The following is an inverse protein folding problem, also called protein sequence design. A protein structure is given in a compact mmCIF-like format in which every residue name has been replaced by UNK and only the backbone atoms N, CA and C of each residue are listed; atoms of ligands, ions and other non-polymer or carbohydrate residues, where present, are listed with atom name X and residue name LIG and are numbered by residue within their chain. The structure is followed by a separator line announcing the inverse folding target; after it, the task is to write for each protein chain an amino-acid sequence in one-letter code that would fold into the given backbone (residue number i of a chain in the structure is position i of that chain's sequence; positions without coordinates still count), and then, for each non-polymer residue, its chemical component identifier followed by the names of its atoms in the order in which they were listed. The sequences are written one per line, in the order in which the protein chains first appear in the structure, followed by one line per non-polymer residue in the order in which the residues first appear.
data_IF_645802496895
#
_entry.id   IF_645802496895
#
_cell.length_a   1.000
_cell.length_b   1.000
_cell.length_c   1.000
_cell.angle_alpha   90.00
_cell.angle_beta   90.00
_cell.angle_gamma   90.00
#
_symmetry.space_group_name_H-M   'P 1'
#
loop_
_entity.id
_entity.type
_entity.pdbx_description
1 polymer ?
#
# COMPACT_ATOMS: atom_id res chain seq x y z
N UNK A 1 -36.21 7.56 10.17
CA UNK A 1 -34.75 6.93 9.76
C UNK A 1 -34.08 7.48 10.36
N UNK A 2 -33.29 7.23 11.23
CA UNK A 2 -31.89 8.52 11.97
C UNK A 2 -31.05 7.89 11.13
N UNK A 3 -30.60 9.17 11.20
CA UNK A 3 -28.96 9.10 9.90
C UNK A 3 -27.83 8.76 10.95
N UNK A 4 -27.57 7.80 11.03
CA UNK A 4 -26.24 6.85 11.38
C UNK A 4 -24.97 7.94 11.64
N UNK A 5 -24.52 8.66 12.36
CA UNK A 5 -23.67 9.36 12.52
C UNK A 5 -22.15 8.70 12.53
N UNK A 6 -21.25 9.43 12.21
CA UNK A 6 -19.55 9.05 12.16
C UNK A 6 -19.20 7.73 13.31
N UNK A 7 -19.71 8.91 14.25
CA UNK A 7 -19.77 7.68 15.94
C UNK A 7 -19.83 6.71 16.54
N UNK A 8 -21.20 6.36 15.40
CA UNK A 8 -21.13 4.81 15.68
C UNK A 8 -20.75 3.57 14.57
N UNK A 9 -19.36 4.10 14.24
CA UNK A 9 -19.24 3.32 13.27
C UNK A 9 -18.04 2.68 13.99
N UNK A 10 -17.34 3.17 14.89
CA UNK A 10 -15.82 2.44 15.25
C UNK A 10 -16.26 1.22 16.21
N UNK A 11 -18.01 1.70 17.00
CA UNK A 11 -17.82 0.68 18.25
C UNK A 11 -18.08 -1.06 17.59
N UNK A 12 -18.65 -1.26 16.52
CA UNK A 12 -18.95 -2.38 15.63
C UNK A 12 -18.14 -3.16 14.77
N UNK A 13 -16.75 -2.63 14.51
CA UNK A 13 -15.89 -3.30 13.42
C UNK A 13 -14.93 -4.30 14.80
N UNK A 14 -14.76 -3.55 16.20
CA UNK A 14 -13.89 -4.45 16.86
C UNK A 14 -14.56 -5.82 17.54
N UNK A 15 -15.60 -6.03 16.89
CA UNK A 15 -16.13 -7.72 17.98
C UNK A 15 -16.02 -8.59 17.07
N UNK A 16 -15.66 -8.21 15.80
CA UNK A 16 -15.97 -9.65 14.70
C UNK A 16 -14.29 -10.62 13.67
N UNK A 17 -14.39 -11.52 15.01
CA UNK A 17 -12.99 -12.04 14.80
C UNK A 17 -13.16 -13.18 13.29
N UNK A 18 -11.73 -13.07 12.45
CA UNK A 18 -11.98 -13.91 11.24
C UNK A 18 -10.21 -14.43 11.06
N UNK A 19 -10.06 -15.51 11.49
CA UNK A 19 -8.84 -16.15 11.51
C UNK A 19 -8.88 -17.85 11.17
N UNK A 20 -9.68 -18.48 10.91
CA UNK A 20 -10.53 -20.09 10.24
C UNK A 20 -10.57 -20.61 9.16
N UNK A 21 -11.00 -19.67 7.75
CA UNK A 21 -10.71 -20.20 6.74
C UNK A 21 -9.51 -20.15 5.98
N UNK A 22 -8.67 -20.15 6.25
CA UNK A 22 -7.63 -20.00 4.83
C UNK A 22 -6.82 -21.72 4.74
N UNK A 23 -6.78 -22.06 5.67
CA UNK A 23 -6.34 -23.56 6.10
C UNK A 23 -6.67 -24.63 5.21
N UNK A 24 -8.08 -25.04 4.56
CA UNK A 24 -8.45 -25.76 3.83
C UNK A 24 -8.53 -26.32 2.12
N UNK A 25 -7.94 -25.01 1.84
CA UNK A 25 -7.79 -24.23 -0.13
C UNK A 25 -6.82 -25.43 0.00
N UNK A 26 -5.53 -25.76 0.22
CA UNK A 26 -4.48 -26.27 -0.62
C UNK A 26 -4.22 -28.06 -0.75
N UNK A 27 -5.41 -28.46 -0.45
CA UNK A 27 -5.27 -29.87 -0.81
C UNK A 27 -6.18 -30.81 -2.12
N UNK A 28 -6.79 -30.10 -2.66
CA UNK A 28 -7.70 -30.25 -3.76
C UNK A 28 -7.13 -30.54 -5.36
N UNK A 29 -7.18 -31.33 -6.13
CA UNK A 29 -6.42 -31.33 -7.79
C UNK A 29 -7.46 -30.96 -8.87
N UNK A 30 -6.94 -30.25 -9.53
CA UNK A 30 -7.16 -28.99 -10.49
C UNK A 30 -8.58 -29.04 -10.94
N UNK A 31 -8.84 -30.32 -11.20
CA UNK A 31 -10.19 -30.05 -12.13
C UNK A 31 -11.72 -30.39 -11.21
N UNK A 32 -11.20 -30.41 -9.76
CA UNK A 32 -11.96 -30.04 -8.78
C UNK A 32 -12.54 -28.28 -8.48
N UNK A 33 -11.06 -27.88 -9.08
CA UNK A 33 -11.29 -25.93 -8.46
C UNK A 33 -12.62 -25.72 -10.44
N UNK A 34 -12.92 -25.90 -11.08
CA UNK A 34 -13.81 -25.82 -12.32
C UNK A 34 -15.12 -26.13 -12.05
N UNK A 35 -15.39 -26.72 -11.41
CA UNK A 35 -16.33 -26.97 -11.00
C UNK A 35 -16.93 -26.58 -9.30
N UNK A 36 -16.01 -26.46 -8.91
CA UNK A 36 -16.17 -25.42 -7.51
C UNK A 36 -16.42 -24.28 -7.54
N UNK A 37 -15.47 -23.22 -8.36
CA UNK A 37 -15.80 -21.71 -8.34
C UNK A 37 -17.08 -21.19 -9.42
N UNK A 38 -18.41 -22.05 -8.97
CA UNK A 38 -19.70 -21.16 -9.09
C UNK A 38 -19.03 -19.91 -8.04
N UNK A 39 -18.68 -18.88 -8.66
CA UNK A 39 -18.33 -17.60 -7.89
C UNK A 39 -19.90 -17.26 -7.76
N UNK A 40 -20.80 -17.44 -6.80
CA UNK A 40 -21.70 -16.83 -6.35
C UNK A 40 -22.02 -15.94 -5.75
N UNK A 41 -21.38 -14.70 -6.87
CA UNK A 41 -22.08 -13.00 -6.61
C UNK A 41 -23.00 -12.82 -5.36
N UNK A 42 -24.02 -13.55 -5.77
CA UNK A 42 -25.15 -13.62 -4.43
C UNK A 42 -25.34 -13.62 -2.99
N UNK A 43 -24.36 -13.95 -2.36
CA UNK A 43 -23.54 -14.38 -0.64
C UNK A 43 -22.61 -13.45 -0.30
N UNK A 44 -21.60 -13.07 -0.82
CA UNK A 44 -20.97 -12.31 -1.21
C UNK A 44 -20.90 -11.04 -0.21
N UNK A 45 -20.82 -11.10 1.65
CA UNK A 45 -20.71 -10.24 2.23
C UNK A 45 -20.49 -8.35 1.62
N UNK A 46 -19.83 -8.50 0.97
CA UNK A 46 -18.78 -7.78 0.27
C UNK A 46 -20.18 -6.76 -0.72
N UNK A 47 -20.78 -7.49 -1.52
CA UNK A 47 -21.82 -7.09 -3.12
C UNK A 47 -23.01 -6.79 -2.24
N UNK A 48 -23.38 -7.19 -0.63
CA UNK A 48 -24.31 -6.83 -0.07
C UNK A 48 -24.84 -5.65 0.62
N UNK A 49 -23.40 -4.79 0.38
CA UNK A 49 -22.76 -3.42 1.10
C UNK A 49 -23.84 -2.40 0.60
N UNK A 50 -24.73 -1.77 1.97
CA UNK A 50 -25.49 -0.41 1.21
C UNK A 50 -24.73 0.50 0.59
N UNK A 51 -23.65 0.66 1.03
CA UNK A 51 -22.38 1.61 0.60
C UNK A 51 -21.73 1.40 -0.87
N UNK A 52 -22.15 -0.04 -1.45
CA UNK A 52 -21.10 -0.28 -2.26
C UNK A 52 -21.21 0.82 -3.33
N UNK A 53 -22.72 0.86 -4.13
CA UNK A 53 -22.62 1.63 -5.49
C UNK A 53 -22.07 3.43 -5.04
N UNK A 54 -21.57 4.12 -3.57
CA UNK A 54 -21.24 5.24 -3.88
C UNK A 54 -19.85 5.16 -3.66
N UNK A 55 -19.31 3.78 -3.16
CA UNK A 55 -17.67 3.60 -2.90
C UNK A 55 -17.47 3.14 -4.59
N UNK A 56 -18.48 2.54 -5.49
CA UNK A 56 -17.89 2.38 -7.04
C UNK A 56 -18.14 3.57 -8.05
N UNK A 57 -19.03 4.39 -7.47
CA UNK A 57 -18.97 5.54 -8.18
C UNK A 57 -18.10 6.86 -7.79
N UNK A 58 -17.77 6.92 -6.39
CA UNK A 58 -15.97 7.17 -5.64
C UNK A 58 -15.07 7.10 -6.83
N UNK A 59 -15.03 5.97 -6.75
CA UNK A 59 -13.92 5.06 -7.83
C UNK A 59 -13.70 5.47 -9.15
N UNK A 60 -15.17 5.73 -9.75
CA UNK A 60 -14.95 6.20 -11.16
C UNK A 60 -14.67 7.51 -11.07
N UNK A 61 -15.61 8.20 -10.67
CA UNK A 61 -15.25 9.84 -10.30
C UNK A 61 -13.88 10.17 -9.79
N UNK A 62 -13.11 9.78 -9.25
CA UNK A 62 -11.68 9.56 -9.46
C UNK A 62 -10.81 9.33 -10.16
N UNK A 63 -11.07 8.58 -10.80
CA UNK A 63 -10.38 7.89 -12.03
C UNK A 63 -10.46 8.46 -13.13
N UNK A 64 -12.21 9.09 -13.95
CA UNK A 64 -12.36 9.50 -14.60
C UNK A 64 -12.63 11.14 -14.61
N UNK A 65 -10.95 11.76 -14.47
CA UNK A 65 -10.93 13.42 -15.19
C UNK A 65 -10.79 13.09 -16.53
N UNK A 66 -12.13 13.56 -17.06
CA UNK A 66 -11.82 14.23 -18.64
C UNK A 66 -10.83 15.55 -18.73
N UNK A 67 -10.05 15.99 -17.52
CA UNK A 67 -9.47 16.82 -17.41
C UNK A 67 -7.88 16.51 -17.41
N UNK A 68 -6.46 17.67 -17.68
CA UNK A 68 -5.53 17.26 -17.68
C UNK A 68 -4.84 16.80 -16.97
N UNK A 69 -5.33 16.69 -15.39
CA UNK A 69 -4.37 16.44 -14.07
C UNK A 69 -5.20 14.96 -13.87
N UNK A 70 -4.42 13.91 -13.97
CA UNK A 70 -5.04 12.63 -13.85
C UNK A 70 -4.88 12.09 -11.98
N UNK A 71 -6.19 12.42 -11.60
CA UNK A 71 -5.88 11.93 -9.96
C UNK A 71 -6.17 9.80 -10.22
N UNK A 72 -5.60 9.99 -9.01
CA UNK A 72 -5.29 8.20 -8.86
C UNK A 72 -5.66 8.18 -7.18
N UNK A 73 -6.30 7.69 -6.98
CA UNK A 73 -6.66 6.91 -5.41
C UNK A 73 -5.52 6.95 -3.76
N UNK A 74 -4.40 6.75 -4.93
CA UNK A 74 -3.07 7.07 -3.75
C UNK A 74 -2.56 8.69 -3.78
N UNK A 75 -2.90 9.39 -4.59
CA UNK A 75 -2.61 10.57 -4.96
C UNK A 75 -2.54 11.40 -3.20
N UNK A 76 -3.18 11.25 -2.51
CA UNK A 76 -3.10 12.47 -1.25
C UNK A 76 -1.86 11.70 -0.38
N UNK A 77 -1.71 10.46 -0.47
CA UNK A 77 -0.51 9.63 0.62
C UNK A 77 1.08 10.03 -0.42
N UNK A 78 1.04 9.67 -1.79
CA UNK A 78 2.21 10.10 -2.76
C UNK A 78 2.64 11.47 -2.57
N UNK A 79 1.67 12.42 -2.53
CA UNK A 79 2.12 14.01 -2.63
C UNK A 79 2.49 14.21 -1.32
N UNK A 80 1.72 13.49 -0.29
CA UNK A 80 2.34 13.90 1.24
C UNK A 80 3.80 13.56 1.37
N UNK A 81 3.86 12.39 1.10
CA UNK A 81 5.46 12.09 1.17
C UNK A 81 6.28 12.86 -0.03
N UNK A 82 5.85 12.56 -1.36
CA UNK A 82 6.61 14.31 -2.19
C UNK A 82 7.04 15.50 -1.32
N UNK A 83 6.21 16.28 -1.31
CA UNK A 83 5.82 17.39 -0.33
C UNK A 83 6.90 17.44 0.65
N UNK A 84 6.90 16.45 1.72
CA UNK A 84 8.10 16.23 2.75
C UNK A 84 9.29 16.20 2.08
N UNK A 85 9.83 15.29 0.94
CA UNK A 85 11.05 14.99 0.14
C UNK A 85 11.48 16.93 -0.26
N UNK A 86 10.59 17.06 -1.19
CA UNK A 86 10.81 18.57 -1.83
C UNK A 86 11.20 18.92 -0.27
N UNK A 87 10.83 19.39 0.75
CA UNK A 87 11.62 20.13 1.75
C UNK A 87 12.96 19.64 2.54
N UNK A 88 13.06 18.13 2.39
CA UNK A 88 13.83 17.37 2.97
C UNK A 88 15.18 17.17 2.27
N UNK A 89 15.11 17.07 1.23
CA UNK A 89 16.20 16.92 0.21
C UNK A 89 16.88 18.00 0.13
N UNK A 90 16.71 19.35 -0.16
CA UNK A 90 17.26 20.61 -0.39
C UNK A 90 18.54 20.58 1.19
N UNK A 91 17.29 20.71 1.86
CA UNK A 91 18.42 20.72 3.04
C UNK A 91 19.09 19.28 4.11
N UNK A 92 19.53 18.20 3.08
CA UNK A 92 20.00 17.16 3.49
C UNK A 92 19.63 16.24 4.38
N UNK A 93 18.52 16.35 4.88
CA UNK A 93 17.97 15.82 5.86
C UNK A 93 16.80 14.62 5.86
N UNK A 94 16.95 13.81 4.44
CA UNK A 94 16.56 13.00 4.26
C UNK A 94 16.73 11.49 5.01
N UNK A 95 17.77 11.60 5.39
CA UNK A 95 18.14 10.72 6.58
C UNK A 95 17.11 10.27 7.65
N UNK A 96 17.36 11.80 8.24
CA UNK A 96 16.30 11.89 9.79
C UNK A 96 14.82 11.67 9.38
N UNK A 97 14.28 12.21 7.94
CA UNK A 97 13.12 11.88 7.80
C UNK A 97 12.79 10.89 7.83
N UNK A 98 13.58 9.67 7.58
CA UNK A 98 13.02 8.37 7.39
C UNK A 98 13.71 7.59 8.70
N UNK A 99 14.06 8.15 9.58
CA UNK A 99 14.42 8.15 10.75
C UNK A 99 13.52 7.83 11.63
N UNK A 100 12.91 9.11 11.47
CA UNK A 100 11.79 9.70 11.92
C UNK A 100 10.37 8.82 11.86
N UNK A 101 10.23 8.38 10.35
CA UNK A 101 9.45 7.50 9.81
C UNK A 101 9.27 6.38 10.60
N UNK A 102 10.75 5.62 10.39
CA UNK A 102 11.12 4.00 11.15
C UNK A 102 10.52 4.01 12.59
N UNK A 103 10.97 5.11 13.30
CA UNK A 103 10.52 5.26 14.64
C UNK A 103 9.20 5.44 15.05
N UNK A 104 8.36 5.94 14.16
CA UNK A 104 6.81 6.02 14.38
C UNK A 104 6.17 5.00 13.83
N UNK A 105 6.63 4.38 13.05
CA UNK A 105 6.22 3.08 12.59
C UNK A 105 6.69 1.55 13.65
N UNK A 106 7.75 1.96 14.25
CA UNK A 106 8.21 0.74 15.03
C UNK A 106 6.94 0.14 15.78
N UNK A 107 5.68 0.46 16.17
CA UNK A 107 4.88 -0.36 16.67
C UNK A 107 4.24 -1.64 15.78
N UNK A 108 4.02 -1.00 14.45
CA UNK A 108 3.42 -1.87 13.38
C UNK A 108 4.61 -2.91 12.95
N UNK A 109 5.90 -2.24 12.71
CA UNK A 109 6.95 -3.17 13.02
C UNK A 109 6.68 -4.40 13.85
N UNK A 110 6.68 -4.24 15.17
CA UNK A 110 6.73 -5.12 16.61
C UNK A 110 5.88 -5.89 15.88
N UNK A 111 4.34 -5.70 15.57
CA UNK A 111 3.77 -6.55 15.01
C UNK A 111 3.90 -7.40 14.01
N UNK A 112 4.30 -6.98 12.95
CA UNK A 112 4.84 -7.76 11.37
C UNK A 112 5.96 -8.85 11.67
N UNK A 113 7.18 -8.28 12.85
CA UNK A 113 7.87 -9.34 13.16
C UNK A 113 7.17 -10.60 14.31
N UNK A 114 6.36 -10.48 15.28
CA UNK A 114 5.82 -11.09 16.04
C UNK A 114 4.92 -12.31 14.71
N UNK A 115 4.16 -11.68 13.59
CA UNK A 115 3.91 -12.69 12.92
C UNK A 115 4.91 -13.35 12.07
N UNK A 116 6.21 -12.73 11.77
CA UNK A 116 7.34 -13.42 11.17
C UNK A 116 7.95 -14.77 12.05
N UNK A 117 8.51 -14.54 13.19
CA UNK A 117 8.50 -15.16 14.37
C UNK A 117 7.34 -16.87 14.34
N UNK A 118 6.18 -16.33 13.93
CA UNK A 118 5.27 -17.47 14.25
C UNK A 118 5.39 -18.16 12.91
N UNK A 119 4.90 -17.44 11.49
CA UNK A 119 4.71 -18.15 10.42
C UNK A 119 5.74 -18.16 9.19
N UNK A 120 6.64 -17.21 9.69
CA UNK A 120 8.06 -17.31 8.84
C UNK A 120 8.37 -16.31 8.04
N UNK A 121 9.15 -15.79 7.42
CA UNK A 121 9.62 -14.68 6.69
C UNK A 121 8.67 -14.13 5.26
N UNK A 122 8.06 -15.02 4.90
CA UNK A 122 6.71 -14.13 4.02
C UNK A 122 5.74 -13.67 4.63
N UNK A 123 5.35 -13.40 5.96
CA UNK A 123 4.91 -12.36 6.68
C UNK A 123 5.47 -11.14 6.77
N UNK A 124 6.53 -11.00 6.39
CA UNK A 124 7.63 -9.44 6.14
C UNK A 124 6.92 -8.95 5.02
N UNK A 125 7.08 -9.26 4.02
CA UNK A 125 6.64 -8.87 2.95
C UNK A 125 4.96 -8.46 2.58
N UNK A 126 4.23 -9.40 3.37
CA UNK A 126 2.61 -9.53 3.52
C UNK A 126 2.26 -8.11 4.47
N UNK A 127 2.63 -8.02 5.59
CA UNK A 127 3.22 -7.20 6.41
C UNK A 127 3.41 -5.55 5.93
N UNK A 128 4.30 -5.38 5.00
CA UNK A 128 4.65 -4.47 4.59
C UNK A 128 3.81 -4.25 3.27
N UNK A 129 3.39 -4.86 2.40
CA UNK A 129 3.23 -4.33 1.47
C UNK A 129 1.68 -5.10 0.90
N UNK A 130 0.71 -5.81 1.38
CA UNK A 130 -0.30 -6.74 1.24
C UNK A 130 -1.67 -6.41 2.46
N UNK A 131 -1.55 -7.00 3.49
CA UNK A 131 -2.17 -7.52 4.59
C UNK A 131 -2.96 -5.82 5.34
N UNK A 132 -2.38 -4.57 4.81
CA UNK A 132 -3.19 -3.13 5.28
C UNK A 132 -4.09 -2.60 4.61
N UNK A 133 -4.69 -1.87 4.61
CA UNK A 133 -6.21 -1.76 3.79
C UNK A 133 -5.10 -0.41 3.10
N UNK A 134 -4.08 0.44 3.99
CA UNK A 134 -2.94 1.07 3.62
C UNK A 134 -2.27 0.79 2.64
N UNK A 135 -2.00 -0.53 2.24
CA UNK A 135 -1.32 -0.96 1.20
C UNK A 135 -2.08 -0.86 0.15
N UNK A 136 -2.93 -0.84 -0.07
CA UNK A 136 -4.17 -0.56 -1.23
C UNK A 136 -4.44 0.49 -1.81
N UNK A 137 -4.24 1.70 -0.47
CA UNK A 137 -4.45 2.88 -0.96
C UNK A 137 -2.81 3.17 -1.60
N UNK A 138 -2.05 2.66 -0.97
CA UNK A 138 -0.67 3.48 -1.73
C UNK A 138 -0.28 2.85 -3.34
N UNK A 139 -0.34 1.04 -3.16
CA UNK A 139 -0.07 0.34 -4.71
C UNK A 139 -1.48 0.45 -5.72
N UNK A 140 -1.20 0.44 -6.84
CA UNK A 140 -2.35 0.77 -7.88
C UNK A 140 -2.68 -0.99 -7.59
N UNK A 141 -1.56 -1.55 -7.93
CA UNK A 141 -1.69 -3.29 -7.91
C UNK A 141 -0.40 -3.90 -7.61
N UNK A 142 -0.44 -4.71 -6.96
CA UNK A 142 0.62 -5.27 -6.53
C UNK A 142 0.90 -6.97 -7.37
N UNK A 143 1.88 -7.77 -7.40
CA UNK A 143 2.02 -9.38 -8.26
C UNK A 143 3.12 -9.64 -7.03
N UNK A 144 1.95 -10.70 -6.55
CA UNK A 144 2.53 -11.30 -5.69
C UNK A 144 3.40 -12.95 -6.00
N UNK A 145 4.11 -13.10 -5.50
CA UNK A 145 5.17 -14.52 -5.84
C UNK A 145 5.53 -14.71 -5.11
N UNK A 146 5.85 -15.98 -4.41
CA UNK A 146 6.49 -16.76 -3.30
C UNK A 146 7.74 -15.61 -3.07
N UNK A 147 7.97 -15.54 -2.00
CA UNK A 147 9.34 -14.87 -1.67
C UNK A 147 9.46 -13.38 -2.58
N UNK A 148 8.87 -12.62 -3.29
CA UNK A 148 8.75 -11.39 -4.07
C UNK A 148 7.54 -10.49 -4.49
N UNK A 149 7.78 -9.44 -4.28
CA UNK A 149 6.75 -8.64 -4.29
C UNK A 149 7.11 -7.94 -5.88
N UNK A 150 6.47 -7.47 -6.58
CA UNK A 150 6.68 -6.19 -7.48
C UNK A 150 5.31 -5.64 -7.72
N UNK A 151 5.65 -4.21 -7.78
CA UNK A 151 4.42 -3.13 -8.23
C UNK A 151 5.02 -1.80 -9.17
N UNK A 152 4.23 -1.32 -9.77
CA UNK A 152 5.05 0.07 -10.22
C UNK A 152 4.57 0.86 -9.22
N UNK A 153 6.36 1.68 -9.41
CA UNK A 153 6.49 2.62 -8.18
C UNK A 153 5.02 3.67 -7.81
N UNK A 154 4.99 3.90 -6.57
CA UNK A 154 3.77 4.84 -6.79
C UNK A 154 4.07 6.03 -7.10
N UNK A 155 4.99 6.62 -7.14
CA UNK A 155 5.90 8.04 -6.67
C UNK A 155 6.19 8.51 -8.10
N UNK A 156 6.23 7.84 -8.94
CA UNK A 156 7.36 7.95 -10.36
C UNK A 156 6.44 9.01 -11.04
N UNK A 157 5.01 8.73 -11.60
CA UNK A 157 4.22 9.04 -12.44
C UNK A 157 3.27 10.46 -11.75
N UNK A 158 2.96 10.59 -10.43
CA UNK A 158 2.54 11.56 -9.83
C UNK A 158 3.75 12.63 -9.34
N UNK A 159 5.45 12.25 -9.23
CA UNK A 159 6.36 13.40 -9.10
C UNK A 159 6.17 13.97 -10.48
N UNK A 160 5.95 13.58 -11.65
CA UNK A 160 6.27 14.13 -13.02
C UNK A 160 4.84 15.06 -12.91
N UNK A 161 3.95 14.66 -12.50
CA UNK A 161 2.48 15.63 -12.28
C UNK A 161 2.70 16.90 -11.13
N UNK A 162 3.40 16.61 -10.35
CA UNK A 162 3.73 17.27 -9.07
C UNK A 162 4.82 18.76 -9.89
N UNK A 163 5.31 17.93 -10.42
CA UNK A 163 6.62 19.05 -11.32
C UNK A 163 5.72 19.85 -12.32
N UNK A 164 4.89 19.51 -13.31
CA UNK A 164 4.04 19.88 -14.13
C UNK A 164 3.26 21.02 -13.45
N UNK A 165 2.59 20.33 -12.68
CA UNK A 165 1.35 21.22 -12.38
C UNK A 165 1.40 22.30 -11.41
N UNK A 166 2.57 21.79 -10.56
CA UNK A 166 2.85 22.35 -9.03
C UNK A 166 4.56 23.62 -9.32
N UNK A 167 5.42 22.29 -9.38
CA UNK A 167 6.41 22.71 -8.88
C UNK A 167 7.64 23.73 -10.46
N UNK A 168 6.62 23.78 -11.39
CA UNK A 168 7.01 24.93 -12.65
C UNK A 168 6.35 25.92 -12.66
N UNK A 169 5.44 26.42 -11.57
CA UNK A 169 5.08 27.73 -11.07
C UNK A 169 5.67 28.42 -10.06
N UNK A 170 6.00 27.09 -8.82
CA UNK A 170 6.86 27.46 -7.53
C UNK A 170 7.88 27.22 -7.61
N UNK A 171 8.75 26.86 -8.47
CA UNK A 171 10.31 26.16 -8.31
C UNK A 171 10.09 25.00 -7.60
N UNK A 172 9.49 24.06 -7.13
CA UNK A 172 9.49 23.06 -6.23
C UNK A 172 9.52 21.83 -7.03
N UNK A 173 9.55 20.46 -6.57
CA UNK A 173 10.02 19.57 -6.80
C UNK A 173 10.95 19.17 -7.75
N UNK A 174 12.54 20.00 -7.19
CA UNK A 174 13.83 19.81 -8.30
C UNK A 174 14.51 18.65 -8.51
N UNK A 175 13.96 17.33 -7.61
CA UNK A 175 14.73 16.43 -7.42
C UNK A 175 13.54 14.99 -8.76
N UNK A 176 14.87 14.26 -8.92
CA UNK A 176 14.68 13.14 -10.00
C UNK A 176 13.48 11.84 -8.87
N UNK A 177 12.69 11.09 -9.54
CA UNK A 177 12.62 9.53 -9.43
C UNK A 177 13.63 8.81 -8.66
N UNK A 178 14.83 8.73 -9.57
CA UNK A 178 15.80 8.57 -8.74
C UNK A 178 16.17 8.69 -7.23
N UNK A 179 16.11 10.12 -6.59
CA UNK A 179 16.12 10.76 -5.95
C UNK A 179 14.94 9.83 -4.44
N UNK A 180 13.71 9.99 -5.11
CA UNK A 180 12.73 9.16 -4.31
C UNK A 180 13.26 7.73 -4.03
N UNK A 181 13.63 7.12 -5.11
CA UNK A 181 14.11 5.40 -4.84
C UNK A 181 15.03 5.58 -3.59
N UNK A 182 16.04 6.38 -4.14
CA UNK A 182 17.41 6.42 -3.27
C UNK A 182 17.70 6.53 -1.66
N UNK A 183 16.33 7.68 -1.16
CA UNK A 183 16.58 8.50 -0.53
C UNK A 183 15.38 8.33 0.78
N UNK A 184 14.00 7.92 0.12
CA UNK A 184 12.89 7.28 0.60
C UNK A 184 12.82 5.86 0.77
N UNK A 185 12.26 5.25 -0.38
CA UNK A 185 11.94 4.02 -0.61
C UNK A 185 12.61 2.69 -0.09
N UNK A 186 14.36 2.88 -0.92
CA UNK A 186 15.01 1.75 -0.07
C UNK A 186 15.15 2.24 1.44
N UNK A 187 15.42 2.98 1.71
CA UNK A 187 16.26 2.98 2.83
C UNK A 187 15.07 3.11 3.86
N UNK A 188 13.98 3.29 3.91
CA UNK A 188 12.34 3.13 4.16
C UNK A 188 12.54 1.57 4.67
N UNK A 189 12.13 0.97 3.31
CA UNK A 189 11.86 -0.55 3.52
C UNK A 189 12.95 -1.34 3.98
N UNK A 190 14.52 -1.01 3.85
CA UNK A 190 15.24 -1.21 4.93
C UNK A 190 15.56 -1.54 6.07
N UNK A 191 15.09 -0.49 6.14
CA UNK A 191 15.05 0.07 7.93
C UNK A 191 13.85 -0.40 8.35
N UNK A 192 12.36 -0.77 8.01
CA UNK A 192 11.33 -1.22 8.32
C UNK A 192 12.02 -2.97 8.55
N UNK A 193 12.80 -3.53 7.09
CA UNK A 193 12.84 -5.15 7.15
C UNK A 193 14.17 -5.40 8.47
N UNK A 194 14.87 -4.35 8.94
CA UNK A 194 15.80 -4.79 10.00
C UNK A 194 15.06 -4.31 11.17
N UNK A 195 14.20 -3.75 12.01
CA UNK A 195 13.25 -3.21 12.58
C UNK A 195 12.28 -4.70 12.59
N UNK A 196 11.88 -5.52 11.45
CA UNK A 196 11.23 -6.98 11.53
C UNK A 196 11.90 -8.09 11.90
N UNK A 197 13.10 -7.43 11.11
CA UNK A 197 14.49 -9.08 11.79
C UNK A 197 14.43 -9.74 10.17
N UNK A 198 14.45 -9.19 9.09
CA UNK A 198 14.36 -10.13 8.08
C UNK A 198 15.41 -9.31 6.69
N UNK A 199 16.08 -9.73 6.01
CA UNK A 199 16.60 -9.22 4.82
C UNK A 199 15.65 -8.88 3.49
N UNK A 200 15.89 -7.77 2.93
CA UNK A 200 15.60 -7.45 1.77
C UNK A 200 16.05 -7.31 0.73
N UNK A 201 16.01 -8.00 -0.62
CA UNK A 201 16.75 -6.95 -1.82
C UNK A 201 15.71 -6.13 -2.61
N UNK A 202 15.93 -4.88 -2.90
CA UNK A 202 15.37 -4.23 -3.24
C UNK A 202 15.43 -3.65 -4.43
N UNK A 203 15.15 -3.72 -5.49
CA UNK A 203 15.65 -3.34 -7.06
C UNK A 203 14.04 -2.32 -7.52
N UNK A 204 14.72 -1.08 -7.84
CA UNK A 204 13.77 0.13 -7.83
C UNK A 204 13.51 0.14 -9.85
N UNK A 205 12.80 0.10 -10.01
CA UNK A 205 12.40 0.37 -11.80
C UNK A 205 11.24 0.67 -11.65
N UNK A 206 10.70 0.80 -12.99
CA UNK A 206 9.45 1.19 -13.48
C UNK A 206 8.48 0.21 -13.40
N UNK A 207 8.77 -0.98 -12.52
CA UNK A 207 7.89 -2.58 -11.95
C UNK A 207 9.09 -2.27 -10.71
N UNK A 208 9.09 -1.82 -9.52
CA UNK A 208 10.19 -2.16 -8.27
C UNK A 208 9.73 -3.84 -8.09
N UNK A 209 10.81 -4.33 -7.71
CA UNK A 209 10.44 -5.43 -6.91
C UNK A 209 11.34 -5.81 -5.27
N UNK A 210 10.73 -6.45 -4.45
CA UNK A 210 10.85 -6.29 -3.18
C UNK A 210 11.61 -7.87 -2.97
N UNK A 211 12.40 -8.59 -2.55
CA UNK A 211 12.54 -9.95 -2.20
C UNK A 211 12.93 -10.33 -0.92
N UNK A 212 12.58 -11.27 -0.50
CA UNK A 212 13.49 -11.79 0.90
C UNK A 212 14.85 -12.09 0.20
N UNK A 213 16.03 -11.91 0.87
CA UNK A 213 17.02 -12.20 0.98
C UNK A 213 17.74 -13.27 2.04
#
# INVERSE_FOLDING_TARGET
MDSISRRGFTEKALKGGGALAVLTALALPEKVMANKMKFSLKNERFLNRNDLSDALKSLYTTYDSTAPYPHKFNETITKAVLSALDFCIPLGIEKDYVDHYLMTMAPVFKGIKLAVEKDGPEKALRGLFEETTTSYQLFERINVKPGERSFPCPYKGKLDDCKEWIGKYNGTFKYEWKDVCNKWCVPAWNGAAKDIGVKLEIIPGEECRVKLA
#
